data_IF_917146230203
#
_entry.id   IF_917146230203
#
_cell.length_a   1.000
_cell.length_b   1.000
_cell.length_c   1.000
_cell.angle_alpha   90.00
_cell.angle_beta   90.00
_cell.angle_gamma   90.00
#
_symmetry.space_group_name_H-M   'P 1'
#
loop_
_entity.id
_entity.type
_entity.pdbx_description
1 polymer ?
#
# COMPACT_ATOMS: atom_id res chain seq x y z
N UNK A 1 -14.82 9.41 14.05
CA UNK A 1 -16.44 9.02 14.31
C UNK A 1 -16.87 9.51 15.71
N UNK A 2 -16.36 8.84 16.90
CA UNK A 2 -17.23 9.13 18.26
C UNK A 2 -16.96 10.60 18.72
N UNK A 3 -16.38 11.88 17.82
CA UNK A 3 -16.92 13.39 17.76
C UNK A 3 -17.93 13.94 17.31
N UNK A 4 -18.02 13.11 15.49
CA UNK A 4 -19.12 13.16 14.68
C UNK A 4 -20.79 12.35 15.74
N UNK A 5 -20.97 11.18 16.21
CA UNK A 5 -21.77 11.07 17.29
C UNK A 5 -21.49 11.86 18.43
N UNK A 6 -21.09 12.48 18.92
CA UNK A 6 -21.14 13.40 19.94
C UNK A 6 -21.99 14.38 19.72
N UNK A 7 -21.76 15.33 18.28
CA UNK A 7 -22.56 16.35 17.84
C UNK A 7 -24.06 15.86 17.16
N UNK A 8 -24.10 14.48 17.36
CA UNK A 8 -25.73 14.39 16.10
C UNK A 8 -26.29 13.96 17.60
N UNK A 9 -25.92 13.73 18.78
CA UNK A 9 -26.53 13.52 19.79
C UNK A 9 -27.83 14.46 20.02
N UNK A 10 -27.71 15.67 19.92
CA UNK A 10 -29.25 16.62 20.34
C UNK A 10 -29.71 16.26 19.11
N UNK A 11 -29.78 15.39 18.01
CA UNK A 11 -30.70 15.93 17.00
C UNK A 11 -31.49 14.06 16.94
N UNK A 12 -30.78 13.25 17.64
CA UNK A 12 -31.33 11.91 17.67
C UNK A 12 -32.62 11.51 19.26
N UNK A 13 -33.58 10.52 18.50
CA UNK A 13 -34.58 10.12 19.68
C UNK A 13 -34.06 10.11 20.80
N UNK A 14 -35.07 10.23 22.30
CA UNK A 14 -34.57 10.15 23.47
C UNK A 14 -33.67 8.90 23.94
N UNK A 15 -34.56 7.84 23.18
CA UNK A 15 -33.85 6.55 23.47
C UNK A 15 -32.85 5.91 22.60
N UNK A 16 -32.14 6.43 21.59
CA UNK A 16 -31.24 6.40 20.92
C UNK A 16 -30.45 7.45 21.49
N UNK A 17 -30.44 8.51 22.03
CA UNK A 17 -29.50 9.17 22.58
C UNK A 17 -28.78 8.11 24.20
N UNK A 18 -30.05 7.45 24.94
CA UNK A 18 -29.16 7.01 25.77
C UNK A 18 -27.92 5.68 25.41
N UNK A 19 -28.27 5.02 23.62
CA UNK A 19 -27.35 4.31 23.27
C UNK A 19 -26.11 5.16 22.73
N UNK A 20 -26.08 6.41 22.55
CA UNK A 20 -24.86 6.86 22.54
C UNK A 20 -24.44 7.29 23.32
N UNK A 21 -24.69 8.12 24.23
CA UNK A 21 -24.38 8.17 25.80
C UNK A 21 -23.26 6.90 25.98
N UNK A 22 -24.08 5.43 26.57
CA UNK A 22 -23.18 4.30 26.76
C UNK A 22 -22.34 4.48 25.83
N UNK A 23 -22.30 4.45 24.61
CA UNK A 23 -21.35 4.19 23.68
C UNK A 23 -20.34 5.15 23.83
N UNK A 24 -20.58 6.66 24.43
CA UNK A 24 -19.53 7.63 24.52
C UNK A 24 -18.48 7.55 26.12
N UNK A 25 -19.79 6.75 26.70
CA UNK A 25 -18.69 5.92 28.41
C UNK A 25 -17.41 5.26 28.21
N UNK A 26 -17.66 4.09 27.63
CA UNK A 26 -16.62 3.12 27.03
C UNK A 26 -17.11 2.56 25.74
N UNK A 27 -16.64 2.35 24.66
CA UNK A 27 -16.82 2.68 23.41
C UNK A 27 -16.12 1.26 22.99
N UNK A 28 -14.96 0.98 23.68
CA UNK A 28 -14.30 -0.58 23.51
C UNK A 28 -15.20 -1.29 24.43
N UNK A 29 -16.20 -1.28 25.30
CA UNK A 29 -17.07 -2.51 25.40
C UNK A 29 -18.20 -2.53 24.95
N UNK A 30 -18.73 -1.63 24.29
CA UNK A 30 -19.42 -1.41 23.35
C UNK A 30 -19.37 -2.16 22.13
N UNK A 31 -17.96 -1.93 21.82
CA UNK A 31 -17.93 -2.93 20.34
C UNK A 31 -17.63 -4.00 20.86
N UNK A 32 -17.80 -4.82 21.81
CA UNK A 32 -17.54 -6.10 22.13
C UNK A 32 -18.80 -6.83 22.63
N UNK A 33 -19.39 -6.08 23.45
CA UNK A 33 -20.85 -6.64 24.14
C UNK A 33 -22.08 -7.25 22.99
N UNK A 34 -22.45 -8.40 23.20
CA UNK A 34 -23.62 -8.57 22.42
C UNK A 34 -24.81 -7.47 22.34
N UNK A 35 -26.04 -7.54 21.97
CA UNK A 35 -26.90 -6.30 21.50
C UNK A 35 -28.17 -6.85 22.74
N UNK A 36 -28.16 -8.08 22.92
CA UNK A 36 -28.68 -8.29 24.60
C UNK A 36 -28.52 -7.34 25.59
N UNK A 37 -26.83 -7.27 25.74
CA UNK A 37 -26.38 -6.61 26.90
C UNK A 37 -26.02 -4.85 26.64
N UNK A 38 -25.62 -4.96 25.71
CA UNK A 38 -26.10 -3.13 24.92
C UNK A 38 -27.18 -2.65 24.85
N UNK A 39 -28.27 -3.13 24.87
CA UNK A 39 -29.96 -3.04 24.89
C UNK A 39 -30.71 -2.78 26.75
N UNK A 40 -29.72 -3.95 27.51
CA UNK A 40 -29.92 -3.80 28.93
C UNK A 40 -29.42 -2.12 29.61
N UNK A 41 -28.02 -2.00 29.14
CA UNK A 41 -26.93 -1.16 30.01
C UNK A 41 -27.92 0.14 29.41
N UNK A 42 -27.84 0.15 28.47
CA UNK A 42 -28.83 1.68 27.77
C UNK A 42 -30.14 1.55 28.04
N UNK A 43 -31.01 0.74 29.08
CA UNK A 43 -32.40 0.71 29.16
C UNK A 43 -33.46 0.99 27.89
N UNK A 44 -32.91 0.36 26.71
CA UNK A 44 -33.98 0.64 25.30
C UNK A 44 -33.74 -1.42 25.16
N UNK A 45 -34.93 -1.20 23.50
CA UNK A 45 -35.37 -2.38 22.74
C UNK A 45 -33.59 -2.45 22.29
N UNK A 46 -33.92 -4.18 22.06
CA UNK A 46 -32.59 -4.54 20.98
C UNK A 46 -33.05 -3.65 19.90
N UNK A 47 -33.95 -3.39 19.02
CA UNK A 47 -34.62 -2.83 17.86
C UNK A 47 -33.68 -1.25 18.19
N UNK A 48 -33.83 -0.66 18.99
CA UNK A 48 -33.83 0.36 19.52
C UNK A 48 -32.10 0.85 19.07
N UNK A 49 -30.93 -0.22 19.46
CA UNK A 49 -29.64 -0.47 19.39
C UNK A 49 -28.99 -0.48 17.74
N UNK A 50 -29.94 -0.81 17.14
CA UNK A 50 -29.97 -1.31 15.47
C UNK A 50 -30.20 -0.09 14.66
N UNK A 51 -31.12 0.60 15.25
CA UNK A 51 -31.67 2.04 14.78
C UNK A 51 -31.21 2.92 15.29
N UNK A 52 -30.31 3.09 16.27
CA UNK A 52 -29.17 4.26 16.40
C UNK A 52 -27.88 3.87 15.68
N UNK A 53 -27.41 2.72 15.32
CA UNK A 53 -26.47 2.45 14.51
C UNK A 53 -27.13 3.30 12.96
N UNK A 54 -28.45 2.58 12.48
CA UNK A 54 -29.18 3.65 11.36
C UNK A 54 -28.65 5.01 11.39
N UNK A 55 -29.02 5.27 12.28
CA UNK A 55 -29.40 7.07 12.01
C UNK A 55 -28.25 8.07 12.56
N UNK A 56 -27.29 6.96 12.71
CA UNK A 56 -25.89 8.08 12.96
C UNK A 56 -24.71 7.49 11.40
N UNK A 57 -25.79 6.68 10.66
CA UNK A 57 -24.97 6.44 8.81
C UNK A 57 -24.85 5.38 8.42
N UNK A 58 -24.87 4.15 9.32
CA UNK A 58 -23.90 3.17 9.77
C UNK A 58 -24.90 2.09 9.22
N UNK A 59 -25.28 0.70 8.10
CA UNK A 59 -26.00 -0.23 7.68
C UNK A 59 -26.62 -1.24 8.46
N UNK A 60 -26.32 -1.06 10.37
CA UNK A 60 -26.34 -1.66 11.33
C UNK A 60 -25.71 -2.41 12.41
N UNK A 61 -25.84 -2.59 13.33
CA UNK A 61 -25.03 -3.00 14.52
C UNK A 61 -23.64 -3.98 14.54
N UNK A 62 -23.66 -5.05 13.36
CA UNK A 62 -22.19 -5.21 13.08
C UNK A 62 -21.63 -4.52 12.49
N UNK A 63 -21.79 -3.80 11.07
CA UNK A 63 -20.83 -2.72 10.53
C UNK A 63 -20.68 -1.71 11.23
N UNK A 64 -21.51 -1.07 12.07
CA UNK A 64 -21.41 -0.17 13.18
C UNK A 64 -19.98 -0.63 14.14
N UNK A 65 -20.35 -1.93 14.94
CA UNK A 65 -19.00 -2.88 15.74
C UNK A 65 -17.53 -2.63 15.04
N UNK A 66 -17.92 -2.91 13.57
CA UNK A 66 -16.40 -3.05 13.09
C UNK A 66 -15.93 -2.34 12.86
N UNK A 67 -16.69 -1.14 12.37
CA UNK A 67 -16.13 0.35 12.25
C UNK A 67 -15.49 1.41 13.51
N UNK A 68 -16.41 0.70 14.78
CA UNK A 68 -16.20 1.34 16.08
C UNK A 68 -14.76 1.03 16.91
N UNK A 69 -14.72 -0.98 16.89
CA UNK A 69 -13.56 -1.47 16.71
C UNK A 69 -12.23 -0.81 16.14
N UNK A 70 -12.20 -0.31 14.91
CA UNK A 70 -11.65 0.47 14.40
C UNK A 70 -11.42 1.39 14.86
N UNK A 71 -12.42 2.53 15.20
CA UNK A 71 -12.16 4.16 15.83
C UNK A 71 -11.45 4.03 17.28
N UNK A 72 -11.67 2.75 18.46
CA UNK A 72 -11.53 3.38 19.57
C UNK A 72 -10.21 2.14 20.12
N UNK A 73 -9.54 2.23 19.32
CA UNK A 73 -8.01 1.42 19.79
C UNK A 73 -7.48 2.35 19.27
N UNK A 74 -7.47 3.77 19.33
CA UNK A 74 -6.55 4.89 19.25
C UNK A 74 -5.30 4.71 20.48
N UNK A 75 -4.67 3.72 20.55
CA UNK A 75 -3.44 3.53 21.03
C UNK A 75 -2.42 4.28 20.05
N UNK A 76 -1.39 4.55 20.68
CA UNK A 76 0.01 5.21 20.53
C UNK A 76 0.26 5.73 18.70
N UNK A 77 -0.20 6.94 18.53
CA UNK A 77 0.41 7.21 16.77
C UNK A 77 1.26 6.37 16.88
N UNK A 78 1.03 5.76 15.28
CA UNK A 78 2.05 4.81 14.47
C UNK A 78 1.81 3.14 14.59
N UNK A 79 0.62 2.82 15.69
CA UNK A 79 0.36 1.82 16.37
C UNK A 79 -0.42 0.73 15.51
N UNK A 80 -0.62 -0.63 14.85
CA UNK A 80 -1.60 -1.09 14.30
C UNK A 80 -3.14 -1.13 15.71
N UNK A 81 -3.92 -1.64 14.33
CA UNK A 81 -5.49 -1.48 15.69
C UNK A 81 -5.72 -2.77 15.75
N UNK A 82 -4.97 -3.76 16.29
CA UNK A 82 -5.02 -4.57 17.30
C UNK A 82 -3.91 -4.72 17.81
N UNK A 83 -2.90 -4.08 18.29
CA UNK A 83 -1.76 -3.53 19.06
C UNK A 83 -2.51 -3.43 20.30
N UNK A 84 -2.54 -3.94 21.48
CA UNK A 84 -2.61 -3.05 22.63
C UNK A 84 -1.23 -2.65 23.25
N UNK A 85 -1.82 -1.99 24.12
CA UNK A 85 -0.48 -1.35 24.90
C UNK A 85 0.57 -2.37 26.32
N UNK A 86 -0.45 -3.77 25.89
CA UNK A 86 0.26 -4.92 27.10
C UNK A 86 0.53 -5.78 25.88
N UNK A 87 0.47 -5.73 24.82
CA UNK A 87 1.12 -7.05 24.37
C UNK A 87 2.46 -6.44 24.14
N UNK A 88 3.44 -8.09 24.13
CA UNK A 88 4.42 -8.83 24.03
C UNK A 88 5.04 -8.33 22.42
N UNK A 89 6.10 -8.84 22.65
CA UNK A 89 6.82 -8.61 21.06
C UNK A 89 6.20 -9.72 20.06
N UNK A 90 5.84 -11.07 20.95
CA UNK A 90 5.52 -12.28 20.03
C UNK A 90 4.20 -11.88 19.69
N UNK A 91 2.97 -11.31 20.75
CA UNK A 91 2.17 -10.85 20.06
C UNK A 91 1.60 -10.19 19.08
N UNK A 92 2.65 -8.70 19.12
CA UNK A 92 2.86 -7.46 17.63
C UNK A 92 3.35 -7.98 16.46
N UNK A 93 4.05 -9.12 16.53
CA UNK A 93 4.41 -9.96 15.39
C UNK A 93 3.41 -10.23 15.06
N UNK A 94 2.59 -11.28 15.70
CA UNK A 94 1.06 -12.15 14.89
C UNK A 94 0.36 -11.17 14.80
N UNK A 95 0.05 -10.12 15.26
CA UNK A 95 -1.26 -9.53 14.96
C UNK A 95 -0.36 -8.41 13.87
N UNK A 96 0.51 -7.82 13.41
CA UNK A 96 1.33 -7.79 12.33
C UNK A 96 1.09 -7.79 11.49
N UNK A 97 1.31 -9.05 11.05
CA UNK A 97 1.47 -9.75 10.01
C UNK A 97 -0.09 -10.62 9.91
N UNK A 98 -0.80 -10.71 10.46
CA UNK A 98 -1.98 -11.50 10.56
C UNK A 98 -3.10 -10.24 9.36
N UNK A 99 -2.83 -9.13 10.24
CA UNK A 99 -3.61 -8.19 9.65
C UNK A 99 -2.97 -7.58 7.78
N UNK A 100 -1.53 -8.13 7.83
CA UNK A 100 -1.15 -7.84 6.58
C UNK A 100 -1.83 -8.90 5.82
N UNK A 101 -1.16 -10.07 6.24
CA UNK A 101 -2.32 -11.02 5.57
C UNK A 101 -3.30 -11.28 4.98
N UNK A 102 -3.97 -10.92 5.97
CA UNK A 102 -5.50 -10.49 5.98
C UNK A 102 -6.25 -9.70 5.10
N UNK A 103 -5.50 -8.31 4.68
CA UNK A 103 -5.55 -7.81 3.73
C UNK A 103 -4.76 -7.91 2.47
N UNK A 104 -3.96 -8.53 2.21
CA UNK A 104 -3.75 -9.20 0.77
C UNK A 104 -4.41 -9.86 0.63
N UNK A 105 -5.29 -11.23 1.62
CA UNK A 105 -6.51 -12.26 0.99
C UNK A 105 -7.66 -11.33 0.47
N UNK A 106 -7.96 -10.26 1.06
CA UNK A 106 -8.92 -9.28 0.56
C UNK A 106 -9.10 -8.60 -0.72
N UNK A 107 -8.04 -8.05 -0.79
CA UNK A 107 -7.58 -7.72 -1.74
C UNK A 107 -7.61 -8.09 -3.36
N UNK A 108 -6.64 -9.84 -3.40
CA UNK A 108 -6.96 -11.21 -3.99
C UNK A 108 -7.85 -11.49 -4.55
N UNK A 109 -8.95 -11.86 -3.66
CA UNK A 109 -11.05 -11.84 -4.00
C UNK A 109 -11.66 -11.14 -4.42
N UNK A 110 -11.15 -9.79 -4.25
CA UNK A 110 -11.99 -8.22 -4.80
C UNK A 110 -10.74 -7.78 -6.18
N UNK A 111 -9.52 -8.24 -6.45
CA UNK A 111 -9.26 -7.64 -7.58
C UNK A 111 -10.12 -7.97 -8.39
N UNK A 112 -9.93 -6.77 -9.74
CA UNK A 112 -10.62 -6.60 -10.62
C UNK A 112 -9.98 -7.24 -11.58
N UNK A 113 -9.43 -8.26 -12.08
CA UNK A 113 -8.51 -8.78 -12.84
C UNK A 113 -8.78 -8.20 -14.44
N UNK A 114 -9.86 -7.92 -15.44
CA UNK A 114 -9.67 -7.49 -16.54
C UNK A 114 -9.26 -6.06 -16.14
N UNK A 115 -9.31 -5.03 -14.93
CA UNK A 115 -8.43 -3.89 -14.76
C UNK A 115 -6.72 -3.64 -14.71
N UNK A 116 -6.93 -4.89 -13.97
CA UNK A 116 -5.39 -5.50 -13.71
C UNK A 116 -4.13 -5.43 -14.88
N UNK A 117 -5.39 -6.16 -15.80
CA UNK A 117 -5.09 -6.84 -17.35
C UNK A 117 -4.91 -5.29 -18.10
N UNK A 118 -5.39 -4.79 -18.62
CA UNK A 118 -5.77 -3.24 -18.93
C UNK A 118 -4.30 -2.46 -18.28
N UNK A 119 -4.18 -2.13 -17.19
CA UNK A 119 -3.13 -1.69 -16.72
C UNK A 119 -2.16 -2.47 -17.19
N UNK A 120 -1.33 -3.66 -17.41
CA UNK A 120 -0.69 -4.39 -17.21
C UNK A 120 -0.12 -4.02 -18.79
N UNK A 121 -1.31 -4.13 -19.81
CA UNK A 121 -1.17 -4.07 -20.64
C UNK A 121 -0.66 -2.66 -21.41
N UNK A 122 -1.32 -1.72 -20.89
CA UNK A 122 -0.78 0.10 -20.99
C UNK A 122 0.66 0.17 -20.56
N UNK A 123 0.87 -0.24 -19.54
CA UNK A 123 2.34 -0.19 -19.08
C UNK A 123 3.36 -0.82 -19.86
N UNK A 124 3.04 -2.25 -20.46
CA UNK A 124 4.14 -3.00 -20.80
C UNK A 124 3.80 -2.25 -22.69
N UNK A 125 2.94 -1.45 -23.09
CA UNK A 125 3.27 -0.54 -24.37
C UNK A 125 3.71 0.21 -24.00
N UNK A 126 3.66 1.11 -23.07
CA UNK A 126 4.81 2.25 -23.16
C UNK A 126 6.14 1.97 -22.79
N UNK A 127 6.17 0.60 -21.54
CA UNK A 127 7.80 0.03 -21.87
C UNK A 127 8.23 0.10 -23.33
N UNK A 128 7.46 -0.83 -24.00
CA UNK A 128 8.33 -1.31 -25.35
C UNK A 128 8.81 0.00 -25.92
N UNK A 129 8.21 1.24 -25.83
CA UNK A 129 8.28 2.36 -26.49
C UNK A 129 9.10 3.73 -26.13
N UNK A 130 10.12 2.81 -24.85
CA UNK A 130 11.19 3.52 -23.92
C UNK A 130 12.31 4.18 -24.79
N UNK A 131 12.49 3.64 -25.81
CA UNK A 131 13.56 4.08 -26.77
C UNK A 131 12.90 4.93 -27.33
N UNK A 132 11.69 5.25 -27.98
CA UNK A 132 11.16 6.35 -28.67
C UNK A 132 10.85 7.44 -27.81
N UNK A 133 11.22 7.31 -27.01
CA UNK A 133 11.26 8.30 -25.64
C UNK A 133 9.52 8.38 -25.03
N UNK A 134 9.08 7.27 -24.60
CA UNK A 134 7.53 7.05 -23.88
C UNK A 134 8.36 6.86 -22.35
N UNK A 135 7.65 7.06 -21.73
CA UNK A 135 7.93 7.00 -20.35
C UNK A 135 6.55 6.65 -19.32
N UNK A 136 6.90 5.83 -18.25
CA UNK A 136 6.19 5.93 -17.34
C UNK A 136 6.22 6.96 -15.85
N UNK A 137 5.21 7.32 -15.65
CA UNK A 137 5.77 8.08 -14.62
C UNK A 137 4.73 7.84 -13.02
N UNK A 138 5.34 7.71 -11.82
CA UNK A 138 4.38 6.92 -10.83
C UNK A 138 4.94 8.76 -9.97
N UNK A 139 3.06 8.91 -9.31
CA UNK A 139 3.31 9.85 -8.57
C UNK A 139 2.11 9.36 -7.32
N UNK A 140 2.90 9.93 -6.29
CA UNK A 140 2.47 9.54 -5.00
C UNK A 140 3.08 11.09 -3.56
N UNK A 141 2.14 11.06 -2.33
CA UNK A 141 2.99 11.78 -1.52
C UNK A 141 2.90 10.89 -0.38
N UNK A 142 3.91 11.46 0.59
CA UNK A 142 4.41 10.99 1.65
C UNK A 142 4.61 9.37 1.41
N UNK A 143 4.14 8.46 2.18
CA UNK A 143 4.23 6.73 2.25
C UNK A 143 4.09 6.11 1.13
N UNK A 144 2.62 7.13 0.25
CA UNK A 144 2.21 6.70 -1.30
C UNK A 144 3.06 7.09 -2.27
N UNK A 145 4.43 8.38 -2.14
CA UNK A 145 5.42 8.65 -2.66
C UNK A 145 6.68 7.45 -2.98
N UNK A 146 6.72 6.62 -1.15
CA UNK A 146 7.84 5.95 -1.36
C UNK A 146 7.68 4.37 -2.28
N UNK A 147 6.48 4.39 -2.38
CA UNK A 147 5.50 3.25 -3.14
C UNK A 147 6.16 3.83 -4.81
N UNK A 148 5.63 4.53 -4.97
CA UNK A 148 6.26 5.23 -6.45
C UNK A 148 7.56 5.52 -6.48
N UNK A 149 8.45 5.62 -5.19
CA UNK A 149 10.08 5.12 -5.89
C UNK A 149 10.41 3.72 -5.99
N UNK A 150 9.81 3.06 -5.19
CA UNK A 150 9.60 1.51 -5.39
C UNK A 150 9.69 0.71 -7.01
N UNK A 151 8.39 1.40 -6.89
CA UNK A 151 7.62 1.46 -8.58
C UNK A 151 9.10 1.61 -9.41
N UNK A 152 9.03 3.07 -9.82
CA UNK A 152 10.15 3.01 -10.65
C UNK A 152 11.33 2.50 -10.64
N UNK A 153 11.77 1.99 -9.52
CA UNK A 153 13.10 0.90 -9.46
C UNK A 153 12.65 -0.31 -9.80
N UNK A 154 12.00 -0.65 -9.78
CA UNK A 154 11.23 -2.06 -10.39
C UNK A 154 11.17 -1.91 -11.78
N UNK A 155 10.58 -1.21 -12.31
CA UNK A 155 10.81 -0.59 -14.02
C UNK A 155 11.84 -0.03 -14.59
N UNK A 156 12.62 0.63 -14.03
CA UNK A 156 14.07 1.05 -14.53
C UNK A 156 14.62 -0.76 -14.59
N UNK A 157 14.78 -1.58 -13.71
CA UNK A 157 15.33 -2.51 -13.96
C UNK A 157 14.48 -4.19 -14.92
N UNK A 158 13.49 -3.43 -15.76
CA UNK A 158 12.90 -3.81 -16.86
C UNK A 158 13.67 -3.28 -18.06
N UNK A 159 13.90 -2.05 -17.89
CA UNK A 159 14.61 -1.24 -19.05
C UNK A 159 13.63 0.07 -19.44
N UNK A 160 12.87 -0.21 -18.57
CA UNK A 160 11.61 0.88 -19.02
C UNK A 160 12.03 2.51 -18.63
N UNK A 161 11.84 3.34 -19.48
CA UNK A 161 11.83 5.20 -18.81
C UNK A 161 10.69 5.03 -18.07
N UNK A 162 11.41 5.09 -16.48
CA UNK A 162 10.74 5.35 -15.66
C UNK A 162 11.02 6.95 -14.09
N UNK A 163 10.76 7.41 -13.96
CA UNK A 163 10.47 8.42 -12.67
C UNK A 163 9.11 8.27 -11.88
N UNK A 164 9.96 8.57 -10.94
CA UNK A 164 8.47 8.55 -9.51
C UNK A 164 8.88 10.26 -9.03
N UNK A 165 7.73 10.97 -8.64
CA UNK A 165 7.28 12.14 -8.10
C UNK A 165 6.87 12.74 -7.13
N UNK A 166 7.38 12.60 -6.16
CA UNK A 166 6.21 13.20 -4.71
C UNK A 166 6.34 14.49 -4.24
N UNK A 167 7.10 15.72 -5.12
CA UNK A 167 6.82 16.90 -4.80
C UNK A 167 5.63 17.33 -5.16
N UNK A 168 4.83 18.36 -4.83
CA UNK A 168 3.35 18.91 -5.43
C UNK A 168 3.49 19.86 -6.64
N UNK A 169 4.74 20.47 -6.74
CA UNK A 169 4.85 21.09 -7.39
C UNK A 169 5.47 20.74 -8.74
N UNK A 170 6.17 19.60 -8.63
CA UNK A 170 6.66 18.99 -9.74
C UNK A 170 6.16 17.87 -10.30
N UNK A 171 5.35 17.32 -9.13
CA UNK A 171 3.85 16.34 -10.37
C UNK A 171 3.37 17.46 -10.90
N UNK A 172 3.16 18.66 -10.93
CA UNK A 172 2.00 19.22 -11.93
C UNK A 172 2.87 19.51 -13.05
N UNK A 173 4.10 20.04 -13.02
CA UNK A 173 5.44 20.61 -14.08
C UNK A 173 5.58 19.13 -15.04
N UNK A 174 5.60 17.87 -14.52
CA UNK A 174 6.17 16.78 -14.70
C UNK A 174 4.73 16.25 -15.40
N UNK A 175 3.71 15.96 -14.81
CA UNK A 175 2.59 15.89 -15.49
C UNK A 175 1.89 16.65 -16.88
N UNK A 176 2.47 17.71 -17.07
CA UNK A 176 2.16 18.89 -17.95
C UNK A 176 2.88 18.35 -19.08
N UNK A 177 3.98 17.50 -19.23
CA UNK A 177 5.28 17.17 -20.19
C UNK A 177 4.62 15.94 -20.73
N UNK A 178 3.64 15.62 -19.96
CA UNK A 178 3.29 14.05 -20.79
C UNK A 178 2.75 14.17 -21.88
N UNK A 179 2.60 13.24 -22.84
CA UNK A 179 2.50 12.95 -24.37
C UNK A 179 1.44 11.88 -24.44
N UNK A 180 0.71 11.53 -25.43
CA UNK A 180 -0.34 10.84 -25.94
C UNK A 180 1.06 9.41 -25.71
N UNK A 181 0.64 7.97 -25.38
CA UNK A 181 1.31 7.12 -25.52
C UNK A 181 2.28 6.92 -24.19
N UNK A 182 2.11 7.84 -23.17
CA UNK A 182 2.81 8.00 -22.09
C UNK A 182 1.71 7.13 -20.77
N UNK A 183 2.77 6.90 -19.71
CA UNK A 183 1.87 6.42 -18.70
C UNK A 183 1.63 7.36 -17.39
N UNK A 184 0.91 7.49 -16.69
CA UNK A 184 0.91 7.91 -15.55
C UNK A 184 0.07 7.13 -14.37
N UNK A 185 0.99 6.79 -13.49
CA UNK A 185 0.55 5.64 -12.15
C UNK A 185 0.09 6.70 -11.06
N UNK A 186 -1.23 6.85 -10.74
CA UNK A 186 -1.05 7.54 -9.45
C UNK A 186 -1.66 6.79 -8.21
N UNK A 187 -0.96 6.97 -7.33
CA UNK A 187 -1.11 5.97 -5.70
C UNK A 187 -1.53 7.35 -4.79
N UNK A 188 -2.06 6.78 -4.39
CA UNK A 188 -3.17 7.01 -2.99
C UNK A 188 -4.04 6.57 -2.00
N UNK A 189 -3.72 6.44 -1.00
CA UNK A 189 -4.30 5.44 0.21
C UNK A 189 -5.82 6.21 0.37
N UNK A 190 -5.89 7.76 0.47
CA UNK A 190 -7.37 8.51 0.89
C UNK A 190 -7.89 8.92 -0.65
N UNK A 191 -7.07 8.64 -1.80
CA UNK A 191 -7.58 9.49 -2.70
C UNK A 191 -7.80 11.44 -2.52
N UNK A 192 -7.36 11.81 -1.34
CA UNK A 192 -8.40 13.28 -1.59
C UNK A 192 -7.13 13.85 -1.75
N UNK A 193 -5.60 13.85 -1.46
CA UNK A 193 -4.50 15.16 -2.11
C UNK A 193 -4.88 15.69 -3.11
N UNK A 194 -5.10 17.22 -3.18
CA UNK A 194 -5.09 17.68 -4.56
C UNK A 194 -4.16 17.65 -5.15
N UNK A 195 -3.35 17.80 -5.03
CA UNK A 195 -1.88 17.32 -6.13
C UNK A 195 -2.14 16.43 -6.72
N UNK A 196 -2.53 15.20 -6.43
CA UNK A 196 -2.93 14.26 -7.09
C UNK A 196 -4.01 13.76 -7.93
N UNK A 197 -5.36 14.84 -7.47
CA UNK A 197 -6.22 15.01 -8.04
C UNK A 197 -6.11 16.10 -9.62
N UNK A 198 -5.25 17.23 -9.40
CA UNK A 198 -4.73 17.99 -10.43
C UNK A 198 -4.07 17.17 -11.14
N UNK A 199 -2.79 16.27 -11.11
CA UNK A 199 -2.15 15.58 -12.05
C UNK A 199 -2.87 14.43 -12.50
N UNK A 200 -3.86 13.65 -11.98
CA UNK A 200 -5.05 12.97 -13.02
C UNK A 200 -5.51 13.83 -13.76
N UNK A 201 -6.19 14.90 -13.73
CA UNK A 201 -7.11 15.51 -14.59
C UNK A 201 -5.95 16.57 -15.69
N UNK A 202 -4.52 16.55 -15.05
CA UNK A 202 -3.67 17.24 -16.08
C UNK A 202 -3.26 16.35 -17.13
N UNK A 203 -2.79 14.99 -16.79
CA UNK A 203 -2.32 13.62 -17.11
C UNK A 203 -3.44 13.30 -18.74
N UNK A 204 -4.72 12.92 -18.42
CA UNK A 204 -5.55 12.56 -19.10
C UNK A 204 -5.64 14.26 -19.88
N UNK A 205 -5.69 15.13 -19.79
CA UNK A 205 -5.74 16.16 -20.72
C UNK A 205 -4.53 16.62 -21.77
N UNK A 206 -3.70 15.92 -21.53
CA UNK A 206 -2.56 15.93 -22.08
C UNK A 206 -2.21 14.36 -23.09
N UNK A 207 -3.05 13.40 -22.87
CA UNK A 207 -3.91 12.39 -23.42
C UNK A 207 -2.75 10.89 -22.96
N UNK A 208 -2.37 11.35 -21.67
CA UNK A 208 -1.57 10.26 -21.50
C UNK A 208 -2.63 8.91 -20.98
N UNK A 209 -2.45 7.86 -20.70
CA UNK A 209 -2.99 6.43 -20.16
C UNK A 209 -3.00 6.70 -18.67
N UNK A 210 -4.39 6.99 -17.46
CA UNK A 210 -3.87 7.23 -16.24
C UNK A 210 -4.19 5.91 -15.61
N UNK A 211 -3.81 5.46 -14.64
CA UNK A 211 -3.67 4.24 -13.78
C UNK A 211 -3.72 4.81 -12.39
N UNK A 212 -4.64 4.66 -11.66
CA UNK A 212 -4.79 4.83 -10.43
C UNK A 212 -5.32 3.48 -10.01
N UNK A 213 -4.19 3.85 -8.07
CA UNK A 213 -4.38 2.88 -7.26
C UNK A 213 -4.69 3.41 -6.18
N UNK A 214 -5.94 3.26 -5.60
CA UNK A 214 -6.85 4.04 -4.34
C UNK A 214 -7.93 3.31 -4.28
N UNK A 215 -8.68 3.82 -2.86
CA UNK A 215 -9.54 3.36 -2.35
C UNK A 215 -11.01 3.26 -3.07
N UNK A 216 -11.48 2.45 -3.58
CA UNK A 216 -12.96 2.61 -4.49
C UNK A 216 -13.90 3.71 -4.30
N UNK A 217 -14.01 4.12 -2.85
CA UNK A 217 -15.20 4.97 -2.63
C UNK A 217 -13.86 6.38 -2.42
N UNK A 218 -13.08 6.48 -2.87
CA UNK A 218 -12.34 7.79 -3.04
C UNK A 218 -12.30 8.89 -4.07
N UNK A 219 -12.67 10.38 -3.53
CA UNK A 219 -12.43 10.79 -4.80
C UNK A 219 -11.77 11.27 -6.06
N UNK A 220 -10.50 10.38 -5.99
CA UNK A 220 -9.90 10.34 -6.89
C UNK A 220 -10.20 9.04 -8.02
N UNK A 221 -11.00 7.77 -6.97
CA UNK A 221 -11.68 7.07 -7.79
C UNK A 221 -13.20 7.30 -8.20
N UNK A 222 -13.67 8.12 -8.13
CA UNK A 222 -15.19 8.81 -8.74
C UNK A 222 -14.26 9.68 -10.03
N UNK A 223 -13.21 10.15 -10.10
CA UNK A 223 -12.78 10.77 -11.32
C UNK A 223 -12.85 9.52 -12.74
N UNK A 224 -12.74 8.20 -12.14
CA UNK A 224 -12.70 7.01 -13.89
C UNK A 224 -14.47 6.88 -13.66
N UNK A 225 -15.39 7.83 -12.62
CA UNK A 225 -17.08 7.28 -12.86
C UNK A 225 -17.69 8.48 -14.09
N UNK A 226 -17.10 9.87 -14.61
CA UNK A 226 -16.83 10.47 -15.02
C UNK A 226 -16.97 10.31 -16.45
N UNK A 227 -16.80 9.12 -17.52
CA UNK A 227 -16.53 8.78 -18.29
C UNK A 227 -15.12 8.94 -18.91
N UNK A 228 -14.30 9.33 -18.09
CA UNK A 228 -12.79 8.90 -18.55
C UNK A 228 -12.28 8.05 -18.44
N UNK A 229 -11.49 7.40 -19.65
CA UNK A 229 -11.04 6.02 -19.38
C UNK A 229 -9.70 5.89 -18.75
N UNK A 230 -9.97 6.35 -17.37
CA UNK A 230 -8.71 5.52 -15.97
C UNK A 230 -9.02 4.60 -16.27
N UNK A 231 -7.92 3.91 -15.82
CA UNK A 231 -7.72 2.37 -15.21
C UNK A 231 -7.63 2.60 -13.52
N UNK A 232 -8.53 2.00 -12.87
CA UNK A 232 -8.82 2.32 -11.44
C UNK A 232 -8.41 0.36 -11.17
N UNK A 233 -7.76 0.43 -10.04
CA UNK A 233 -7.13 -0.50 -9.31
C UNK A 233 -7.89 -0.51 -7.85
N UNK A 234 -8.53 -0.80 -7.44
CA UNK A 234 -9.05 -0.20 -6.07
C UNK A 234 -8.21 -1.28 -5.06
N UNK A 235 -7.46 -0.81 -4.31
CA UNK A 235 -7.06 -1.38 -2.82
C UNK A 235 -7.62 -0.91 -1.64
N UNK A 236 -8.71 -1.35 -1.20
CA UNK A 236 -9.68 -1.16 -0.28
C UNK A 236 -9.22 -1.78 0.63
N UNK A 237 -8.98 -0.92 1.59
CA UNK A 237 -8.49 -1.44 3.55
C UNK A 237 -9.16 -0.48 4.20
N UNK A 238 -9.44 -1.42 5.42
CA UNK A 238 -9.97 -0.59 6.43
C UNK A 238 -9.16 0.46 7.45
N UNK A 239 -8.51 0.77 6.79
CA UNK A 239 -7.16 1.50 7.68
C UNK A 239 -8.30 3.64 7.30
N UNK A 240 -8.18 3.77 8.33
CA UNK A 240 -8.53 5.25 8.72
C UNK A 240 -7.59 6.05 8.14
N UNK A 241 -8.29 7.00 7.07
CA UNK A 241 -7.30 8.00 6.56
C UNK A 241 -6.57 9.20 6.78
N UNK A 242 -7.08 9.61 8.51
CA UNK A 242 -6.60 10.30 9.20
C UNK A 242 -5.45 9.94 10.03
N UNK A 243 -5.58 8.55 9.75
CA UNK A 243 -4.21 8.25 11.11
C UNK A 243 -2.90 8.66 10.46
N UNK A 244 -1.74 8.65 11.26
CA UNK A 244 -0.76 9.39 10.92
C UNK A 244 0.58 8.93 9.99
N UNK A 245 0.33 7.00 10.00
CA UNK A 245 0.88 6.45 9.04
C UNK A 245 0.29 5.17 8.79
N UNK A 246 -0.10 5.00 7.07
CA UNK A 246 -0.54 4.03 6.79
C UNK A 246 0.53 2.91 6.99
N UNK A 247 -0.14 2.03 7.49
CA UNK A 247 0.98 0.70 7.91
C UNK A 247 0.72 -0.41 6.84
N UNK A 248 -0.28 -1.52 7.07
CA UNK A 248 -0.99 -2.13 6.15
C UNK A 248 -1.33 -1.45 4.55
N UNK A 249 -2.13 -0.33 4.40
CA UNK A 249 -2.07 0.16 2.65
C UNK A 249 -0.98 0.09 2.22
N UNK A 250 0.12 0.86 2.49
CA UNK A 250 1.21 0.70 2.20
C UNK A 250 1.78 -0.50 1.11
N UNK A 251 1.63 -1.67 2.32
CA UNK A 251 1.91 -2.80 1.89
C UNK A 251 1.35 -3.58 0.41
N UNK A 252 -0.61 -2.95 0.90
CA UNK A 252 -1.07 -3.61 -0.43
C UNK A 252 -0.61 -3.07 -1.71
N UNK A 253 -0.44 -1.49 -1.58
CA UNK A 253 0.09 -0.68 -2.89
C UNK A 253 1.27 -1.25 -3.17
N UNK A 254 2.48 -2.06 -2.95
CA UNK A 254 3.61 -2.25 -2.92
C UNK A 254 3.31 -4.02 -3.33
N UNK A 255 2.32 -4.61 -3.26
CA UNK A 255 1.59 -5.70 -3.60
C UNK A 255 0.91 -5.93 -5.22
N UNK A 256 0.45 -5.12 -5.44
CA UNK A 256 -0.34 -4.00 -6.19
C UNK A 256 0.83 -3.74 -7.22
N UNK A 257 1.75 -3.15 -7.21
CA UNK A 257 2.90 -2.90 -8.07
C UNK A 257 3.73 -3.92 -8.40
N UNK A 258 4.01 -5.43 -7.44
CA UNK A 258 5.10 -6.58 -7.69
C UNK A 258 3.93 -7.08 -8.73
N UNK A 259 2.97 -7.05 -8.77
CA UNK A 259 1.81 -7.45 -10.13
C UNK A 259 1.79 -7.20 -11.21
N UNK A 260 2.10 -5.64 -11.34
CA UNK A 260 1.65 -5.33 -12.35
C UNK A 260 3.21 -4.95 -12.99
N UNK A 261 4.49 -5.34 -12.10
CA UNK A 261 5.82 -5.33 -12.71
C UNK A 261 6.08 -6.66 -13.39
N UNK A 262 5.13 -7.51 -12.32
CA UNK A 262 5.50 -9.40 -13.11
C UNK A 262 4.88 -9.25 -14.44
N UNK A 263 3.91 -8.75 -14.42
CA UNK A 263 2.60 -9.17 -15.85
C UNK A 263 3.41 -8.41 -17.11
N UNK A 264 3.93 -7.04 -16.47
CA UNK A 264 5.09 -6.39 -17.74
C UNK A 264 5.79 -7.05 -17.84
N UNK A 265 7.31 -7.31 -17.10
CA UNK A 265 7.89 -8.61 -17.38
C UNK A 265 7.15 -9.59 -18.44
N UNK A 266 6.51 -10.60 -18.06
CA UNK A 266 5.67 -11.30 -18.65
C UNK A 266 5.65 -10.86 -20.56
N UNK A 267 5.11 -9.88 -20.36
CA UNK A 267 4.26 -9.44 -21.99
C UNK A 267 5.83 -8.47 -22.63
N UNK A 268 6.83 -8.03 -21.71
CA UNK A 268 8.08 -7.61 -22.50
C UNK A 268 8.73 -8.82 -23.01
N UNK A 269 8.73 -9.57 -22.24
CA UNK A 269 9.46 -10.92 -22.72
C UNK A 269 10.62 -11.44 -22.41
N UNK A 270 10.89 -12.33 -22.07
CA UNK A 270 12.28 -12.87 -21.38
C UNK A 270 13.70 -12.77 -23.03
N UNK A 271 13.16 -13.05 -23.93
CA UNK A 271 13.97 -12.51 -25.25
C UNK A 271 14.69 -11.23 -24.70
N UNK A 272 13.91 -10.02 -24.71
CA UNK A 272 14.09 -8.84 -24.60
C UNK A 272 14.75 -8.86 -22.92
N UNK A 273 14.75 -9.25 -21.93
CA UNK A 273 14.73 -8.66 -20.58
C UNK A 273 16.03 -9.79 -20.20
N UNK A 274 16.30 -10.87 -20.67
CA UNK A 274 17.16 -11.78 -20.35
C UNK A 274 18.81 -10.90 -20.39
N UNK A 275 19.10 -10.33 -21.81
CA UNK A 275 20.38 -9.80 -22.03
C UNK A 275 20.51 -8.98 -20.77
N UNK A 276 19.59 -8.02 -20.57
CA UNK A 276 19.81 -6.52 -19.81
C UNK A 276 20.04 -7.00 -18.20
N UNK A 277 19.23 -8.19 -17.92
CA UNK A 277 19.75 -8.31 -16.62
C UNK A 277 20.62 -9.37 -16.35
N UNK A 278 21.16 -9.81 -17.30
CA UNK A 278 22.06 -10.45 -16.69
C UNK A 278 23.52 -10.10 -17.01
N UNK A 279 23.63 -8.50 -18.27
CA UNK A 279 24.47 -7.55 -17.51
C UNK A 279 24.34 -6.70 -16.69
N UNK A 280 23.23 -6.45 -16.26
CA UNK A 280 22.93 -5.68 -14.54
C UNK A 280 23.42 -6.86 -13.31
N UNK A 281 23.43 -7.94 -13.64
CA UNK A 281 23.80 -9.18 -12.45
C UNK A 281 25.26 -8.77 -12.40
N UNK A 282 25.53 -9.03 -13.91
CA UNK A 282 27.26 -9.47 -14.06
C UNK A 282 28.34 -7.84 -13.06
N UNK A 283 27.72 -6.62 -13.69
CA UNK A 283 28.25 -5.43 -13.19
C UNK A 283 28.11 -5.40 -11.57
N UNK A 284 27.02 -5.96 -11.13
CA UNK A 284 26.96 -5.77 -9.61
C UNK A 284 27.53 -6.71 -8.88
N UNK A 285 28.14 -8.09 -9.62
CA UNK A 285 28.43 -8.74 -8.85
C UNK A 285 30.18 -8.43 -8.79
N UNK A 286 30.70 -7.62 -10.03
CA UNK A 286 31.91 -7.17 -9.60
C UNK A 286 32.20 -6.24 -8.44
N UNK A 287 31.24 -5.72 -8.41
CA UNK A 287 31.11 -4.62 -6.88
C UNK A 287 30.81 -5.18 -5.32
N UNK A 288 30.72 -6.61 -5.81
CA UNK A 288 30.47 -7.15 -4.48
C UNK A 288 32.21 -7.48 -4.02
N UNK A 289 32.33 -6.92 -2.62
CA UNK A 289 33.48 -7.69 -2.32
C UNK A 289 33.67 -8.78 -2.15
N UNK A 290 34.68 -9.58 -3.42
CA UNK A 290 35.06 -10.70 -3.03
C UNK A 290 36.05 -10.92 -1.82
N UNK A 291 35.19 -11.78 -0.73
CA UNK A 291 35.74 -12.33 0.24
C UNK A 291 37.12 -12.94 -0.36
N UNK A 292 38.16 -12.33 -0.43
CA UNK A 292 39.77 -12.96 -0.68
C UNK A 292 39.85 -14.01 0.80
N UNK A 293 39.40 -15.10 0.38
CA UNK A 293 39.66 -16.42 1.56
C UNK A 293 41.43 -15.83 1.83
N UNK A 294 42.09 -15.85 2.67
CA UNK A 294 43.44 -15.75 2.98
C UNK A 294 43.58 -17.20 2.11
N UNK A 295 44.53 -17.04 1.13
CA UNK A 295 45.51 -18.03 0.54
C UNK A 295 46.22 -19.02 1.67
N UNK A 296 45.41 -20.09 2.07
CA UNK A 296 46.62 -20.56 3.27
C UNK A 296 47.90 -21.07 2.80
N UNK A 297 48.95 -19.99 3.31
CA UNK A 297 50.65 -20.56 3.10
C UNK A 297 50.66 -22.20 3.33
N UNK A 298 50.60 -22.72 2.51
CA UNK A 298 51.35 -24.61 2.74
C UNK A 298 52.54 -23.79 3.46
N UNK A 299 52.85 -23.94 4.95
CA UNK A 299 54.09 -24.16 5.73
C UNK A 299 54.74 -25.22 5.01
N UNK A 300 54.95 -25.77 3.80
CA UNK A 300 56.55 -26.71 3.59
C UNK A 300 57.19 -26.39 4.65
N UNK A 301 56.74 -27.91 5.69
CA UNK A 301 58.53 -27.83 5.88
C UNK A 301 59.45 -28.88 5.23
N UNK A 302 60.95 -28.13 4.79
CA UNK A 302 61.93 -28.52 4.61
C UNK A 302 62.37 -29.16 6.02
N UNK A 303 62.70 -30.66 5.89
CA UNK A 303 63.32 -31.42 6.81
C UNK A 303 64.47 -31.43 5.62
N UNK A 304 65.42 -30.92 5.43
CA UNK A 304 66.74 -31.77 5.17
C UNK A 304 67.65 -31.93 6.43
N UNK A 305 67.81 -33.05 6.44
CA UNK A 305 68.84 -33.73 7.31
C UNK A 305 69.93 -33.71 6.66
N UNK A 306 71.21 -33.34 6.94
CA UNK A 306 72.31 -33.35 6.32
C UNK A 306 73.71 -34.11 7.37
N UNK A 307 73.76 -35.26 7.89
CA UNK A 307 74.75 -35.43 8.48
C UNK A 307 76.01 -35.31 7.36
N UNK A 308 77.11 -35.46 8.46
CA UNK A 308 78.38 -35.28 8.26
C UNK A 308 79.39 -35.42 9.37
N UNK A 309 79.68 -36.84 9.67
CA UNK A 309 80.69 -37.28 10.31
C UNK A 309 82.20 -36.11 10.23
N UNK A 310 83.17 -35.72 10.89
CA UNK A 310 84.08 -36.58 11.51
C UNK A 310 85.07 -35.92 12.06
N UNK A 311 86.14 -37.01 12.72
CA UNK A 311 87.06 -36.83 13.90
C UNK A 311 88.13 -36.49 13.30
N UNK A 312 88.97 -36.45 13.38
CA UNK A 312 89.69 -36.74 15.17
C UNK A 312 90.19 -35.88 16.34
#
# INVERSE_FOLDING_TARGET
MLDRIRASIPALPPAEQRVAKLLLIDPRSFATLPVSELSLRAHVSKPTVVRFCRSVGYDGLADFKLKLAGSVNEGVPFVHRSVDDDDKAGDIVVKVIDNAVAAMLRYRNAAAAPAVERAIQALAETGRRSEQGRRIEFYGVGNSGIVAQDAQHKFFRLGVTAAAVSDGHVQVMSATMLKPGDCAVIISNSGRSRDLLDVAEIARKRGATVIIITASGSPLAQETRHGSEHILLAADHPEDADRYSPMVSRLLHLLIIDILTTGVALRLGSAQLRPMLQAIKKNLRERRYADRQPALRSIGGSTDGTNSESTP
#
